data_IF_523727369419
#
_entry.id   IF_523727369419
#
_cell.length_a   1.000
_cell.length_b   1.000
_cell.length_c   1.000
_cell.angle_alpha   90.00
_cell.angle_beta   90.00
_cell.angle_gamma   90.00
#
_symmetry.space_group_name_H-M   'P 1'
#
loop_
_entity.id
_entity.type
_entity.pdbx_description
1 polymer ?
#
# COMPACT_ATOMS: atom_id res chain seq x y z
N UNK A 1 -12.89 40.27 34.26
CA UNK A 1 -14.29 40.35 32.82
C UNK A 1 -13.34 39.02 32.07
N UNK A 2 -13.91 37.78 32.33
CA UNK A 2 -13.27 36.40 31.70
C UNK A 2 -13.75 36.05 30.53
N UNK A 3 -12.51 36.50 29.42
CA UNK A 3 -12.56 35.60 28.45
C UNK A 3 -12.05 34.26 28.58
N UNK A 4 -13.46 33.58 28.48
CA UNK A 4 -13.78 31.98 28.37
C UNK A 4 -13.32 31.91 27.05
N UNK A 5 -12.36 31.39 27.53
CA UNK A 5 -11.39 30.10 26.27
C UNK A 5 -12.46 29.37 25.80
N UNK A 6 -13.37 29.50 24.63
CA UNK A 6 -14.54 28.35 24.17
C UNK A 6 -13.26 27.60 23.43
N UNK A 7 -12.86 26.54 24.44
CA UNK A 7 -12.42 25.26 24.63
C UNK A 7 -13.60 24.32 23.19
N UNK A 8 -13.69 24.30 22.23
CA UNK A 8 -14.71 24.02 21.30
C UNK A 8 -12.98 23.50 20.01
N UNK A 9 -12.85 22.02 19.56
CA UNK A 9 -14.03 21.00 19.88
C UNK A 9 -12.73 19.52 19.12
N UNK A 10 -13.58 18.35 19.77
CA UNK A 10 -12.83 17.47 19.09
C UNK A 10 -11.98 17.19 17.64
N UNK A 11 -10.71 17.44 17.44
CA UNK A 11 -9.95 17.82 15.96
C UNK A 11 -10.42 16.22 15.34
N UNK A 12 -11.10 16.84 13.79
CA UNK A 12 -11.77 15.69 13.58
C UNK A 12 -10.47 14.73 13.21
N UNK A 13 -10.93 13.06 13.58
CA UNK A 13 -10.27 12.01 13.55
C UNK A 13 -9.44 11.96 12.24
N UNK A 14 -10.15 11.94 11.05
CA UNK A 14 -9.58 12.18 9.93
C UNK A 14 -8.47 13.06 9.70
N UNK A 15 -8.68 14.38 10.50
CA UNK A 15 -7.39 15.03 10.19
C UNK A 15 -6.12 14.97 10.80
N UNK A 16 -6.34 14.41 12.37
CA UNK A 16 -5.28 13.79 13.20
C UNK A 16 -4.63 12.87 12.42
N UNK A 17 -5.72 11.76 11.58
CA UNK A 17 -4.99 10.90 10.46
C UNK A 17 -3.68 11.40 9.81
N UNK A 18 -4.15 12.36 8.78
CA UNK A 18 -3.55 12.77 7.91
C UNK A 18 -2.15 13.58 8.35
N UNK A 19 -3.09 14.43 9.83
CA UNK A 19 -1.04 14.75 10.12
C UNK A 19 -0.38 13.65 10.74
N UNK A 20 -0.48 12.87 11.21
CA UNK A 20 0.11 11.78 11.50
C UNK A 20 0.77 11.32 10.08
N UNK A 21 0.07 10.94 9.31
CA UNK A 21 0.97 10.35 8.09
C UNK A 21 1.66 11.12 7.16
N UNK A 22 1.65 12.45 7.74
CA UNK A 22 2.64 13.31 6.80
C UNK A 22 3.53 13.61 7.67
N UNK A 23 3.73 13.04 8.82
CA UNK A 23 4.62 13.45 9.82
C UNK A 23 5.69 12.34 10.19
N UNK A 24 5.14 11.61 9.28
CA UNK A 24 6.16 10.10 9.75
C UNK A 24 7.33 9.76 8.51
N UNK A 25 8.22 9.43 9.35
CA UNK A 25 9.01 9.65 8.43
C UNK A 25 10.63 8.59 8.68
N UNK A 26 11.25 8.48 8.36
CA UNK A 26 12.43 7.05 8.59
C UNK A 26 12.52 7.00 9.75
N UNK A 27 12.89 8.52 10.61
CA UNK A 27 13.47 8.70 12.02
C UNK A 27 12.53 8.18 12.98
N UNK A 28 11.26 7.45 12.69
CA UNK A 28 10.19 6.97 13.87
C UNK A 28 10.11 5.49 13.25
N UNK A 29 10.81 5.01 12.35
CA UNK A 29 10.71 3.49 11.97
C UNK A 29 12.44 2.99 13.16
N UNK A 30 11.48 2.02 14.06
CA UNK A 30 12.45 1.24 14.59
C UNK A 30 13.51 0.12 13.87
N UNK A 31 14.71 -0.25 13.87
CA UNK A 31 14.77 -1.17 13.06
C UNK A 31 14.03 -2.56 13.24
N UNK A 32 12.99 -3.16 14.51
CA UNK A 32 12.28 -4.50 14.04
C UNK A 32 11.30 -3.77 12.71
N UNK A 33 10.48 -2.41 12.54
CA UNK A 33 9.57 -2.20 11.51
C UNK A 33 10.77 -1.84 10.49
N UNK A 34 11.56 -1.25 10.15
CA UNK A 34 12.48 -1.62 8.97
C UNK A 34 12.27 -2.83 8.47
N UNK A 35 12.76 -4.17 9.60
CA UNK A 35 12.55 -5.21 8.88
C UNK A 35 11.34 -6.41 8.82
N UNK A 36 10.22 -5.96 9.41
CA UNK A 36 8.86 -6.03 8.96
C UNK A 36 8.90 -5.34 7.83
N UNK A 37 8.56 -3.95 7.36
CA UNK A 37 8.22 -3.44 6.48
C UNK A 37 8.75 -4.14 5.09
N UNK A 38 10.45 -4.23 4.94
CA UNK A 38 11.24 -5.36 4.35
C UNK A 38 10.51 -6.63 3.79
N UNK A 39 10.33 -7.35 4.87
CA UNK A 39 9.84 -8.65 4.57
C UNK A 39 8.79 -8.68 3.75
N UNK A 40 6.95 -7.36 4.55
CA UNK A 40 6.08 -7.55 3.81
C UNK A 40 5.89 -7.20 2.52
N UNK A 41 7.16 -6.27 1.93
CA UNK A 41 7.29 -6.17 0.54
C UNK A 41 7.91 -6.81 -0.17
N UNK A 42 9.01 -8.42 0.33
CA UNK A 42 9.48 -9.19 -0.52
C UNK A 42 8.45 -10.47 -0.56
N UNK A 43 7.81 -10.83 0.46
CA UNK A 43 6.95 -11.65 0.17
C UNK A 43 5.71 -11.38 -0.60
N UNK A 44 5.07 -9.91 -0.61
CA UNK A 44 4.38 -9.82 -1.60
C UNK A 44 5.06 -9.76 -2.97
N UNK A 45 5.84 -9.37 -3.07
CA UNK A 45 6.42 -9.62 -4.60
C UNK A 45 6.50 -10.87 -4.81
N UNK A 46 7.23 -11.48 -3.89
CA UNK A 46 6.88 -13.31 -3.99
C UNK A 46 5.95 -13.54 -4.75
N UNK A 47 4.43 -13.57 -3.64
CA UNK A 47 3.22 -14.23 -4.13
C UNK A 47 2.34 -13.34 -5.36
N UNK A 48 3.33 -12.17 -5.53
CA UNK A 48 2.39 -11.64 -6.57
C UNK A 48 3.16 -12.21 -7.90
N UNK A 49 4.26 -12.56 -7.98
CA UNK A 49 5.33 -13.30 -9.51
C UNK A 49 4.51 -14.25 -9.80
N UNK A 50 4.02 -15.33 -8.28
CA UNK A 50 3.17 -16.40 -8.29
C UNK A 50 1.48 -16.39 -8.69
N UNK A 51 1.22 -15.45 -8.84
CA UNK A 51 0.14 -14.99 -9.04
C UNK A 51 -0.31 -14.17 -10.90
N UNK A 52 0.77 -14.08 -11.05
CA UNK A 52 0.81 -13.60 -12.55
C UNK A 52 0.38 -14.69 -13.60
N UNK A 53 0.69 -16.09 -13.90
CA UNK A 53 -0.28 -16.66 -14.20
C UNK A 53 -1.52 -17.04 -14.25
N UNK A 54 -2.15 -16.51 -13.13
CA UNK A 54 -3.69 -16.85 -12.50
C UNK A 54 -4.48 -15.94 -13.62
N UNK A 55 -5.90 -17.00 -13.58
CA UNK A 55 -6.51 -16.37 -14.58
C UNK A 55 -7.42 -15.25 -14.10
N UNK A 56 -7.38 -14.65 -13.19
CA UNK A 56 -7.42 -13.52 -12.46
C UNK A 56 -7.03 -12.65 -13.24
N UNK A 57 -5.40 -12.66 -13.07
CA UNK A 57 -4.27 -11.62 -13.54
C UNK A 57 -4.44 -11.66 -15.23
N UNK A 58 -4.53 -12.77 -15.69
CA UNK A 58 -4.37 -13.16 -17.11
C UNK A 58 -5.92 -12.28 -17.85
N UNK A 59 -7.06 -12.26 -17.32
CA UNK A 59 -7.93 -11.36 -17.77
C UNK A 59 -7.42 -10.18 -17.86
N UNK A 60 -7.11 -9.09 -16.84
CA UNK A 60 -6.55 -8.18 -17.09
C UNK A 60 -5.66 -8.00 -18.34
N UNK A 61 -4.62 -8.92 -17.90
CA UNK A 61 -3.49 -8.14 -19.31
C UNK A 61 -4.32 -8.49 -20.67
N UNK A 62 -5.41 -8.96 -20.72
CA UNK A 62 -5.95 -8.98 -22.05
C UNK A 62 -7.21 -7.79 -22.18
N UNK A 63 -7.48 -6.99 -21.14
CA UNK A 63 -8.36 -6.21 -21.01
C UNK A 63 -7.76 -5.03 -22.11
N UNK A 64 -8.45 -4.78 -23.59
CA UNK A 64 -8.09 -3.22 -24.18
C UNK A 64 -7.57 -2.14 -23.27
N UNK A 65 -6.84 -1.20 -23.27
CA UNK A 65 -6.27 -0.08 -22.71
C UNK A 65 -6.03 -0.39 -21.21
N UNK A 66 -6.24 -1.06 -20.45
CA UNK A 66 -5.63 -1.41 -19.02
C UNK A 66 -4.30 -1.69 -18.88
N UNK A 67 -3.72 -3.00 -19.70
CA UNK A 67 -2.50 -3.37 -19.22
C UNK A 67 -2.03 -2.75 -20.67
N UNK A 68 -1.88 -1.57 -21.34
CA UNK A 68 -1.31 -0.77 -22.52
C UNK A 68 -1.63 0.36 -22.60
N UNK A 69 -2.00 0.98 -21.15
CA UNK A 69 -2.21 2.59 -21.16
C UNK A 69 -0.91 2.87 -21.19
N UNK A 70 -0.09 4.36 -21.87
CA UNK A 70 1.38 4.48 -21.75
C UNK A 70 1.76 5.04 -20.11
N UNK A 71 2.61 4.80 -19.75
CA UNK A 71 3.32 5.00 -18.61
C UNK A 71 4.65 4.09 -18.18
N UNK A 72 5.32 4.56 -16.90
CA UNK A 72 6.53 3.96 -16.71
C UNK A 72 6.22 2.82 -15.60
N UNK A 73 4.97 2.31 -14.97
CA UNK A 73 4.96 1.44 -14.36
C UNK A 73 5.27 0.02 -14.35
N UNK A 74 5.97 -0.92 -13.56
CA UNK A 74 5.64 -2.28 -13.93
C UNK A 74 4.89 -3.54 -14.06
N UNK A 75 4.60 -3.90 -14.84
CA UNK A 75 3.78 -5.49 -14.75
C UNK A 75 5.00 -5.96 -13.98
N UNK A 76 4.98 -6.57 -12.83
CA UNK A 76 5.68 -7.49 -12.05
C UNK A 76 5.57 -9.24 -13.20
N UNK A 77 6.94 -9.86 -13.16
CA UNK A 77 6.72 -10.78 -13.52
C UNK A 77 7.41 -10.77 -15.06
N UNK A 78 6.74 -9.35 -16.12
CA UNK A 78 7.21 -8.86 -17.23
C UNK A 78 8.07 -8.19 -17.46
N UNK A 79 8.30 -7.69 -18.60
CA UNK A 79 9.31 -6.65 -19.46
C UNK A 79 8.09 -5.69 -19.68
N UNK A 80 6.82 -5.19 -19.72
CA UNK A 80 5.62 -4.43 -19.83
C UNK A 80 5.67 -3.55 -19.00
N UNK A 81 5.35 -2.07 -19.35
CA UNK A 81 5.12 -0.91 -18.67
C UNK A 81 3.68 -0.66 -19.41
N UNK A 82 3.16 0.14 -17.90
CA UNK A 82 1.78 0.67 -18.41
C UNK A 82 1.51 1.45 -17.21
N UNK A 83 0.17 2.58 -17.57
CA UNK A 83 0.08 3.17 -16.51
C UNK A 83 0.08 3.27 -14.87
N UNK A 84 0.46 3.86 -13.98
CA UNK A 84 0.67 3.89 -12.69
C UNK A 84 -1.02 3.03 -11.90
N UNK A 85 -2.01 3.50 -12.61
CA UNK A 85 -3.21 2.70 -12.18
C UNK A 85 -3.57 1.59 -12.66
N UNK A 86 -2.75 1.41 -13.94
CA UNK A 86 -3.46 -0.10 -14.55
C UNK A 86 -2.57 -1.30 -13.71
N UNK A 87 -0.91 -0.56 -13.76
CA UNK A 87 0.15 -1.40 -13.03
C UNK A 87 -0.55 -1.88 -11.47
N UNK A 88 -0.88 -0.90 -10.61
CA UNK A 88 -0.86 -1.04 -9.33
C UNK A 88 -2.69 -1.89 -9.13
N UNK A 89 -3.32 -1.62 -10.29
CA UNK A 89 -4.44 -2.94 -10.54
C UNK A 89 -4.26 -4.45 -10.68
N UNK A 90 -3.16 -4.47 -11.95
CA UNK A 90 -2.96 -5.99 -12.49
C UNK A 90 -1.74 -6.27 -11.46
N UNK A 91 -0.84 -5.81 -10.79
CA UNK A 91 -0.38 -6.34 -9.57
C UNK A 91 -0.93 -6.82 -8.62
N UNK A 92 -2.09 -5.71 -8.40
CA UNK A 92 -2.61 -6.28 -7.24
C UNK A 92 -3.28 -7.29 -7.16
N UNK A 93 -4.11 -7.96 -8.19
CA UNK A 93 -4.86 -8.59 -8.41
C UNK A 93 -4.23 -10.04 -8.12
N UNK A 94 -2.63 -10.14 -9.36
CA UNK A 94 -1.98 -10.89 -8.94
C UNK A 94 -1.43 -11.34 -7.26
N UNK A 95 -1.33 -10.13 -6.96
CA UNK A 95 -0.58 -10.73 -5.04
C UNK A 95 -1.70 -11.05 -4.48
N UNK A 96 -2.62 -11.11 -4.87
CA UNK A 96 -4.00 -12.01 -4.02
C UNK A 96 -4.75 -12.75 -5.10
N UNK A 97 -4.01 -13.44 -5.89
CA UNK A 97 -4.78 -14.18 -6.88
C UNK A 97 -4.77 -15.54 -6.35
N UNK A 98 -3.98 -16.06 -5.27
CA UNK A 98 -3.95 -17.35 -4.38
C UNK A 98 -4.16 -17.06 -3.51
N UNK A 99 -4.21 -16.18 -2.66
CA UNK A 99 -4.89 -16.12 -1.31
C UNK A 99 -3.34 -16.52 -0.46
N UNK A 100 -2.42 -16.13 -0.78
CA UNK A 100 -0.94 -16.78 -0.13
C UNK A 100 -0.13 -15.43 0.36
N UNK A 101 -1.10 -14.60 0.21
CA UNK A 101 -0.31 -12.92 0.47
C UNK A 101 -0.05 -13.15 1.94
N UNK A 102 0.53 -12.51 2.98
CA UNK A 102 0.30 -12.14 4.65
C UNK A 102 -1.03 -11.79 5.06
N UNK A 103 -1.44 -11.97 6.14
CA UNK A 103 -2.01 -11.77 7.09
C UNK A 103 -1.83 -10.95 8.05
N UNK A 104 -3.19 -10.07 8.88
CA UNK A 104 -2.41 -10.10 10.54
C UNK A 104 -3.56 -9.64 10.73
N UNK A 105 -4.30 -10.20 12.77
CA UNK A 105 -5.28 -10.76 12.95
C UNK A 105 -5.50 -8.90 13.33
N UNK A 106 -4.52 -8.26 13.68
CA UNK A 106 -4.77 -6.72 14.32
C UNK A 106 -5.76 -6.03 13.04
N UNK A 107 -5.53 -5.92 11.66
CA UNK A 107 -5.98 -5.55 10.36
C UNK A 107 -7.16 -6.20 10.32
N UNK A 108 -7.13 -7.90 10.67
CA UNK A 108 -8.88 -9.05 10.18
C UNK A 108 -8.49 -9.15 8.56
N UNK A 109 -7.49 -8.86 7.97
CA UNK A 109 -6.79 -9.16 6.50
C UNK A 109 -5.93 -9.28 6.21
N UNK A 110 -5.47 -9.09 4.62
CA UNK A 110 -4.31 -8.84 4.03
C UNK A 110 -3.84 -7.09 3.48
N UNK A 111 -3.03 -6.91 4.75
CA UNK A 111 -2.43 -5.85 4.99
C UNK A 111 -1.36 -5.38 3.92
N UNK A 112 -0.74 -5.91 2.92
CA UNK A 112 0.43 -5.79 2.28
C UNK A 112 0.26 -5.93 0.86
N UNK A 113 -0.71 -6.85 0.36
CA UNK A 113 -1.10 -6.08 -1.14
C UNK A 113 -1.94 -5.23 -1.25
N UNK A 114 -2.96 -4.40 -0.61
CA UNK A 114 -3.50 -3.23 -1.30
C UNK A 114 -2.27 -1.94 -0.85
N UNK A 115 -1.23 -2.26 -0.78
CA UNK A 115 0.31 -1.08 -0.13
C UNK A 115 0.98 -1.66 -1.09
N UNK A 116 1.46 -2.64 -1.29
CA UNK A 116 2.80 -2.69 -2.29
C UNK A 116 2.70 -1.99 -3.63
N UNK A 117 1.66 -3.16 -4.51
CA UNK A 117 1.20 -2.74 -6.04
C UNK A 117 0.77 -1.06 -6.50
N UNK A 118 0.54 -0.60 -5.80
CA UNK A 118 0.24 0.76 -5.95
C UNK A 118 1.48 2.26 -5.32
N UNK A 119 2.20 1.37 -4.46
CA UNK A 119 3.52 1.96 -3.98
C UNK A 119 4.48 1.85 -4.93
N UNK A 120 4.88 0.56 -5.48
CA UNK A 120 5.69 0.48 -6.81
C UNK A 120 5.60 1.19 -7.91
N UNK A 121 4.20 1.35 -8.20
CA UNK A 121 3.91 1.62 -9.89
C UNK A 121 3.82 3.28 -9.72
N UNK A 122 3.89 3.81 -8.18
CA UNK A 122 3.99 5.46 -7.89
C UNK A 122 5.21 5.12 -8.02
N UNK A 123 5.90 5.05 -7.38
CA UNK A 123 7.53 5.52 -7.65
C UNK A 123 8.41 5.21 -8.23
N UNK A 124 8.30 3.82 -9.18
CA UNK A 124 8.81 4.34 -11.12
C UNK A 124 8.07 5.22 -11.20
N UNK A 125 6.96 5.78 -12.11
CA UNK A 125 6.26 7.02 -12.19
C UNK A 125 7.09 8.29 -11.42
N UNK A 126 7.11 8.85 -10.46
CA UNK A 126 7.78 9.58 -9.78
C UNK A 126 9.49 9.64 -9.38
N UNK A 127 9.84 8.34 -9.78
CA UNK A 127 10.85 8.32 -9.74
C UNK A 127 11.27 8.55 -7.95
N UNK A 128 10.83 7.64 -6.91
CA UNK A 128 10.54 7.31 -5.70
C UNK A 128 12.08 6.50 -5.42
N UNK A 129 12.94 6.57 -4.21
CA UNK A 129 13.93 5.66 -4.00
C UNK A 129 13.07 4.65 -3.26
N UNK A 130 13.94 3.63 -2.88
CA UNK A 130 13.62 2.39 -2.35
C UNK A 130 13.06 2.73 -0.54
N UNK A 131 13.59 3.45 0.01
CA UNK A 131 13.42 3.91 1.23
C UNK A 131 12.23 4.96 1.37
N UNK A 132 12.57 5.73 0.59
CA UNK A 132 10.74 6.57 0.22
C UNK A 132 9.43 5.48 0.24
N UNK A 133 10.07 4.30 -0.57
CA UNK A 133 8.75 2.92 -0.99
C UNK A 133 8.68 2.62 0.79
N UNK A 134 9.83 2.71 1.57
CA UNK A 134 9.61 1.76 2.73
C UNK A 134 8.83 2.33 3.79
N UNK A 135 8.97 3.82 3.78
CA UNK A 135 8.73 4.66 5.05
C UNK A 135 7.14 5.20 4.35
N UNK A 136 6.65 5.13 3.31
CA UNK A 136 4.93 5.05 2.68
C UNK A 136 4.45 3.90 2.98
N UNK A 137 5.33 2.72 2.93
CA UNK A 137 4.49 1.01 3.46
C UNK A 137 4.32 1.17 4.65
N UNK A 138 5.41 1.83 5.85
CA UNK A 138 5.05 1.36 7.08
C UNK A 138 3.92 2.92 7.67
N UNK A 139 4.07 3.87 6.96
CA UNK A 139 2.78 4.81 7.21
C UNK A 139 1.48 4.24 6.47
N UNK A 140 1.53 4.18 5.87
CA UNK A 140 0.83 3.02 4.80
C UNK A 140 -0.38 1.72 5.78
N UNK A 141 0.28 0.83 6.34
CA UNK A 141 0.16 -0.06 6.95
C UNK A 141 -0.36 0.12 8.69
N UNK A 142 0.29 1.44 9.32
CA UNK A 142 0.02 1.89 10.64
C UNK A 142 -1.58 2.69 10.18
N UNK A 143 -1.50 3.34 9.23
CA UNK A 143 -2.93 4.08 9.01
C UNK A 143 -4.31 2.86 8.67
N UNK A 144 -3.89 2.06 8.23
CA UNK A 144 -4.54 1.13 7.37
C UNK A 144 -4.91 0.00 8.85
N UNK A 145 -4.42 -0.29 9.88
CA UNK A 145 -4.33 -0.91 11.13
C UNK A 145 -5.13 0.36 12.12
N UNK A 146 -4.81 1.28 12.35
CA UNK A 146 -5.23 1.92 13.07
C UNK A 146 -7.11 2.52 12.97
N UNK A 147 -7.16 2.93 11.40
CA UNK A 147 -8.62 2.37 10.87
C UNK A 147 -9.33 1.44 11.19
N UNK A 148 -8.32 -0.28 10.86
CA UNK A 148 -9.28 -0.94 11.42
C UNK A 148 -10.17 -1.44 12.50
N UNK A 149 -8.95 -1.15 13.70
CA UNK A 149 -9.23 -0.74 14.86
C UNK A 149 -10.53 0.15 15.75
N UNK A 150 -10.81 1.11 14.47
CA UNK A 150 -11.36 1.93 14.56
C UNK A 150 -12.94 1.64 14.45
N UNK A 151 -13.01 0.59 13.44
CA UNK A 151 -14.22 0.08 12.95
C UNK A 151 -14.56 -1.53 13.31
N UNK A 152 -14.03 -1.56 14.53
CA UNK A 152 -14.16 -3.01 15.33
C UNK A 152 -14.24 -4.05 14.64
N UNK A 153 -13.01 -4.55 13.96
CA UNK A 153 -12.37 -5.65 13.44
C UNK A 153 -11.59 -6.25 14.63
N UNK A 154 -12.47 -7.35 15.51
CA UNK A 154 -12.38 -7.70 16.78
C UNK A 154 -11.06 -8.70 16.81
#
# INVERSE_FOLDING_TARGET
MGERKMENSQEAITLRLAEKVLAFSRKDMTPRAMNIARTGIIDTIGVTLAGVPEDCTQILLRIPGVATAPGKALIFGSTRRTSALDAALINGTASHALDYDDFSSDFGGHQSVPLVAPLFALAEERGASGMQVMVAYAAGLEALIRLARAVNFV
#
